data_IF_111832459696
#
_entry.id   IF_111832459696
#
_cell.length_a   1.000
_cell.length_b   1.000
_cell.length_c   1.000
_cell.angle_alpha   90.00
_cell.angle_beta   90.00
_cell.angle_gamma   90.00
#
_symmetry.space_group_name_H-M   'P 1'
#
loop_
_entity.id
_entity.type
_entity.pdbx_description
1 polymer ?
#
# COMPACT_ATOMS: atom_id res chain seq x y z
N UNK A 1 51.85 33.58 38.90
CA UNK A 1 51.48 32.19 38.21
C UNK A 1 49.83 32.03 37.92
N UNK A 2 49.30 32.72 37.01
CA UNK A 2 48.04 33.03 37.11
C UNK A 2 47.17 31.78 36.06
N UNK A 3 46.01 31.34 36.41
CA UNK A 3 45.68 29.90 36.19
C UNK A 3 44.60 31.06 35.42
N UNK A 4 43.88 30.99 34.04
CA UNK A 4 42.88 31.38 33.38
C UNK A 4 41.99 30.26 32.96
N UNK A 5 40.87 30.05 33.79
CA UNK A 5 39.92 29.02 33.58
C UNK A 5 38.97 29.52 32.12
N UNK A 6 38.93 29.02 31.37
CA UNK A 6 38.05 29.41 29.97
C UNK A 6 36.56 28.45 30.32
N UNK A 7 35.65 29.27 30.43
CA UNK A 7 33.86 28.18 30.51
C UNK A 7 33.91 28.50 29.43
N UNK A 8 33.06 27.17 28.51
CA UNK A 8 32.70 26.85 27.32
C UNK A 8 31.10 26.83 27.52
N UNK A 9 30.67 27.71 27.37
CA UNK A 9 29.06 27.70 27.31
C UNK A 9 28.59 27.05 26.01
N UNK A 10 27.75 25.90 25.86
CA UNK A 10 27.25 24.49 25.05
C UNK A 10 25.94 25.63 24.67
N UNK A 11 25.78 26.43 23.64
CA UNK A 11 24.60 26.02 23.50
C UNK A 11 24.21 25.06 22.39
N UNK A 12 22.98 24.50 23.12
CA UNK A 12 21.90 23.14 22.37
C UNK A 12 20.98 24.16 21.51
N UNK A 13 21.62 23.88 19.93
CA UNK A 13 20.16 24.24 19.32
C UNK A 13 19.79 23.25 19.00
N UNK A 14 18.52 23.48 19.51
CA UNK A 14 16.94 22.68 19.26
C UNK A 14 16.84 23.08 18.00
N UNK A 15 17.38 21.68 16.87
CA UNK A 15 16.41 22.29 15.34
C UNK A 15 15.25 21.98 15.09
N UNK A 16 14.24 22.99 15.32
CA UNK A 16 13.21 22.51 14.77
C UNK A 16 13.09 22.42 13.33
N UNK A 17 13.20 21.63 13.16
CA UNK A 17 12.31 21.02 11.82
C UNK A 17 11.15 21.79 11.51
N UNK A 18 10.63 22.72 10.70
CA UNK A 18 9.41 22.93 10.33
C UNK A 18 8.86 21.63 9.77
N UNK A 19 7.99 20.82 10.26
CA UNK A 19 6.88 20.01 9.25
C UNK A 19 6.50 20.94 8.26
N UNK A 20 6.87 19.83 7.27
CA UNK A 20 6.66 21.01 5.45
C UNK A 20 5.17 20.79 6.29
N UNK A 21 3.87 21.77 6.09
CA UNK A 21 2.59 21.60 6.08
C UNK A 21 1.99 21.26 4.54
N UNK A 22 1.56 20.37 4.74
CA UNK A 22 1.22 19.79 3.46
C UNK A 22 0.00 20.93 2.74
N UNK A 23 0.15 21.16 1.84
CA UNK A 23 -0.43 21.79 0.33
C UNK A 23 -1.62 21.36 1.00
N UNK A 24 -2.91 22.26 1.42
CA UNK A 24 -4.06 21.63 1.27
C UNK A 24 -5.07 21.70 0.20
N UNK A 25 -5.21 20.35 -0.12
CA UNK A 25 -5.88 20.02 -0.86
C UNK A 25 -7.28 20.43 -1.45
N UNK A 26 -7.41 21.56 -2.55
CA UNK A 26 -8.66 21.62 -2.71
C UNK A 26 -9.50 21.07 -3.84
N UNK A 27 -10.81 20.43 -3.40
CA UNK A 27 -11.33 19.99 -4.62
C UNK A 27 -11.80 20.94 -5.96
N UNK A 28 -11.89 20.02 -7.30
CA UNK A 28 -11.98 20.20 -8.38
C UNK A 28 -13.22 21.41 -9.13
N UNK A 29 -13.36 22.57 -9.57
CA UNK A 29 -14.25 22.83 -10.27
C UNK A 29 -14.90 22.01 -11.18
N UNK A 30 -15.59 21.43 -11.90
CA UNK A 30 -15.92 20.62 -12.76
C UNK A 30 -16.92 20.99 -13.47
N UNK A 31 -17.22 21.65 -15.00
CA UNK A 31 -18.14 21.91 -15.90
C UNK A 31 -19.17 21.70 -15.95
N UNK A 32 -20.63 22.36 -15.67
CA UNK A 32 -21.74 22.22 -15.29
C UNK A 32 -22.40 21.29 -13.80
N UNK A 33 -21.11 21.31 -13.31
CA UNK A 33 -21.08 20.61 -11.44
C UNK A 33 -21.20 21.65 -10.53
N UNK A 34 -22.05 21.73 -9.78
CA UNK A 34 -21.44 22.51 -8.39
C UNK A 34 -21.38 22.05 -7.12
N UNK A 35 -20.65 22.31 -6.44
CA UNK A 35 -20.20 21.56 -5.32
C UNK A 35 -21.58 22.32 -4.49
N UNK A 36 -21.87 21.02 -3.83
CA UNK A 36 -23.29 21.43 -2.81
C UNK A 36 -22.90 20.37 -1.30
N UNK A 37 -23.27 21.54 -0.67
CA UNK A 37 -23.46 21.32 0.88
C UNK A 37 -21.57 21.78 1.35
N UNK A 38 -21.06 21.51 2.60
CA UNK A 38 -19.69 21.61 3.14
C UNK A 38 -18.73 20.33 3.02
N UNK A 39 -17.68 20.92 2.72
CA UNK A 39 -16.50 19.48 2.55
C UNK A 39 -16.85 18.97 3.95
N UNK A 40 -17.03 17.60 4.09
CA UNK A 40 -16.75 16.93 5.30
C UNK A 40 -15.01 16.44 5.14
N UNK A 41 -14.96 16.46 6.41
CA UNK A 41 -13.26 16.34 7.10
C UNK A 41 -14.04 14.92 8.22
N UNK A 42 -13.02 13.81 7.77
CA UNK A 42 -13.43 13.02 8.75
C UNK A 42 -11.47 12.27 9.65
N UNK A 43 -10.94 12.15 10.48
CA UNK A 43 -10.17 11.76 11.31
C UNK A 43 -10.03 10.28 11.63
N UNK A 44 -9.07 9.86 12.33
CA UNK A 44 -9.00 8.57 12.39
C UNK A 44 -10.23 7.80 13.52
N UNK A 45 -10.36 8.88 14.24
CA UNK A 45 -11.20 8.69 15.55
C UNK A 45 -12.75 9.09 14.99
N UNK A 46 -13.14 9.77 13.65
CA UNK A 46 -14.54 9.66 13.08
C UNK A 46 -14.70 9.38 12.07
N UNK A 47 -13.70 8.36 11.68
CA UNK A 47 -14.56 7.45 10.03
C UNK A 47 -15.06 6.30 10.46
N UNK A 48 -15.52 5.92 11.31
CA UNK A 48 -16.59 4.73 11.38
C UNK A 48 -17.58 5.54 10.83
N UNK A 49 -17.89 6.84 11.58
CA UNK A 49 -18.88 7.46 10.88
C UNK A 49 -19.78 7.66 9.51
N UNK A 50 -18.40 7.53 8.96
CA UNK A 50 -18.56 8.09 7.19
C UNK A 50 -18.65 6.06 6.59
N UNK A 51 -17.65 5.33 7.05
CA UNK A 51 -17.84 4.16 6.47
C UNK A 51 -17.40 3.09 7.14
N UNK A 52 -19.07 3.17 8.37
CA UNK A 52 -19.05 1.79 9.26
C UNK A 52 -18.79 -0.06 8.65
N UNK A 53 -17.82 -0.50 9.36
CA UNK A 53 -17.24 -1.86 8.82
C UNK A 53 -16.61 -1.26 7.87
N UNK A 54 -16.26 -0.43 7.19
CA UNK A 54 -15.60 -0.56 6.49
C UNK A 54 -14.03 0.01 6.99
N UNK A 55 -14.02 0.91 8.15
CA UNK A 55 -13.15 2.19 8.67
C UNK A 55 -11.68 0.96 8.72
N UNK A 56 -11.73 0.01 9.54
CA UNK A 56 -10.98 -0.87 9.75
C UNK A 56 -9.57 -1.17 8.87
N UNK A 57 -10.15 -1.10 7.59
CA UNK A 57 -8.98 -1.00 6.65
C UNK A 57 -8.28 -0.14 6.41
N UNK A 58 -9.01 0.99 6.42
CA UNK A 58 -8.22 2.78 6.31
C UNK A 58 -7.21 2.72 7.01
N UNK A 59 -8.26 2.55 8.32
CA UNK A 59 -6.95 2.69 10.03
C UNK A 59 -5.57 1.32 9.91
N UNK A 60 -5.56 0.30 9.48
CA UNK A 60 -4.50 -0.47 9.38
C UNK A 60 -3.74 0.06 8.25
N UNK A 61 -3.81 0.77 7.57
CA UNK A 61 -3.35 1.22 6.94
C UNK A 61 -2.66 2.95 6.96
N UNK A 62 -2.32 2.88 7.99
CA UNK A 62 -2.11 4.82 8.37
C UNK A 62 -3.00 5.41 8.01
N UNK A 63 -4.06 5.41 8.34
CA UNK A 63 -4.98 7.04 7.25
C UNK A 63 -5.06 8.03 8.43
N UNK A 64 -4.79 9.16 7.88
CA UNK A 64 -4.37 9.84 8.30
C UNK A 64 -6.14 11.36 8.22
N UNK A 65 -6.72 11.09 7.30
CA UNK A 65 -7.89 12.02 6.56
C UNK A 65 -9.01 11.45 5.70
N UNK A 66 -9.90 11.83 5.74
CA UNK A 66 -10.72 11.47 4.51
C UNK A 66 -11.25 13.03 4.35
N UNK A 67 -11.43 13.53 3.00
CA UNK A 67 -12.19 14.81 2.89
C UNK A 67 -13.58 14.19 1.75
N UNK A 68 -14.81 14.59 1.99
CA UNK A 68 -15.73 14.07 1.17
C UNK A 68 -16.53 15.80 0.82
N UNK A 69 -16.17 15.54 -0.98
CA UNK A 69 -16.66 16.66 -1.87
C UNK A 69 -18.25 16.32 -2.65
N UNK A 70 -19.25 16.97 -2.31
CA UNK A 70 -20.34 16.40 -3.10
C UNK A 70 -21.24 17.33 -4.41
N UNK A 71 -21.39 17.02 -5.26
CA UNK A 71 -21.55 17.87 -6.68
C UNK A 71 -22.91 17.29 -6.95
N UNK A 72 -23.72 18.38 -7.96
CA UNK A 72 -25.02 17.88 -8.47
C UNK A 72 -25.02 18.99 -9.59
N UNK A 73 -25.25 18.53 -10.95
CA UNK A 73 -25.72 19.21 -12.09
C UNK A 73 -27.20 19.60 -12.32
N UNK A 74 -27.63 20.24 -13.02
CA UNK A 74 -29.04 21.04 -13.21
C UNK A 74 -29.75 19.60 -13.43
N UNK A 75 -29.76 18.24 -13.64
CA UNK A 75 -30.65 17.60 -13.66
C UNK A 75 -30.69 16.56 -12.30
N UNK A 76 -30.26 17.37 -11.58
CA UNK A 76 -30.41 16.31 -9.93
C UNK A 76 -29.51 15.25 -9.99
N UNK A 77 -28.49 14.99 -11.02
CA UNK A 77 -27.52 13.90 -10.53
C UNK A 77 -26.54 14.40 -9.58
N UNK A 78 -25.54 13.40 -9.26
CA UNK A 78 -24.97 13.68 -8.32
C UNK A 78 -23.68 12.50 -8.48
N UNK A 79 -22.59 13.40 -7.65
CA UNK A 79 -21.37 12.48 -7.73
C UNK A 79 -20.57 12.98 -6.39
N UNK A 80 -20.22 11.84 -5.92
CA UNK A 80 -19.28 12.21 -4.75
C UNK A 80 -18.23 12.08 -4.77
N UNK A 81 -17.18 12.46 -4.18
CA UNK A 81 -15.75 12.58 -4.83
C UNK A 81 -15.17 12.55 -3.02
N UNK A 82 -14.27 11.04 -2.69
CA UNK A 82 -13.93 10.70 -1.07
C UNK A 82 -12.37 10.74 -1.77
N UNK A 83 -11.64 11.78 -0.99
CA UNK A 83 -9.97 11.57 -1.14
C UNK A 83 -9.35 11.35 0.79
N UNK A 84 -9.06 9.82 0.46
CA UNK A 84 -8.56 9.47 1.91
C UNK A 84 -6.82 9.70 1.50
N UNK A 85 -6.33 10.51 2.47
CA UNK A 85 -4.94 10.46 2.77
C UNK A 85 -4.73 9.74 4.02
N UNK A 86 -2.79 8.83 3.40
CA UNK A 86 -2.81 8.01 4.41
C UNK A 86 -1.19 8.82 4.43
N UNK A 87 -0.76 8.44 5.85
CA UNK A 87 0.95 8.76 6.31
C UNK A 87 1.75 8.13 4.81
N UNK A 88 2.02 7.70 3.88
CA UNK A 88 2.73 7.47 2.88
C UNK A 88 2.04 6.52 1.77
N UNK A 89 2.58 6.92 0.42
CA UNK A 89 2.47 6.49 -0.76
C UNK A 89 2.37 5.00 -0.79
N UNK A 90 3.03 3.82 0.02
CA UNK A 90 2.45 2.63 0.51
C UNK A 90 1.56 2.21 0.94
N UNK A 91 1.13 2.89 1.89
CA UNK A 91 0.02 2.93 2.98
C UNK A 91 -1.69 2.83 2.02
N UNK A 92 -0.92 4.03 1.35
CA UNK A 92 -2.51 4.58 0.27
C UNK A 92 -2.38 3.52 -0.96
N UNK A 93 -0.92 3.13 -1.38
CA UNK A 93 -1.02 1.52 -2.35
C UNK A 93 -1.76 0.48 -1.70
N UNK A 94 -1.69 0.44 -0.27
CA UNK A 94 -2.12 -0.96 0.12
C UNK A 94 -3.69 -1.06 0.56
N UNK A 95 -4.09 -0.01 0.41
CA UNK A 95 -5.95 0.07 0.34
C UNK A 95 -6.08 -0.02 -0.70
N UNK A 96 -5.84 0.85 -1.74
CA UNK A 96 -5.88 0.82 -3.25
C UNK A 96 -5.68 -0.65 -3.72
N UNK A 97 -4.40 -1.35 -3.21
CA UNK A 97 -4.31 -2.59 -3.50
C UNK A 97 -5.44 -4.03 -3.00
N UNK A 98 -6.09 -3.60 -1.96
CA UNK A 98 -6.67 -4.70 -1.69
C UNK A 98 -8.20 -4.42 -1.85
N UNK A 99 -8.36 -3.25 -2.21
CA UNK A 99 -10.04 -2.64 -2.47
C UNK A 99 -10.01 -2.86 -4.05
N UNK A 100 -9.32 -3.01 -5.05
CA UNK A 100 -9.11 -3.36 -6.48
C UNK A 100 -9.53 -4.53 -6.86
N UNK A 101 -10.35 -4.50 -8.09
CA UNK A 101 -11.11 -5.43 -8.19
C UNK A 101 -9.92 -6.23 -9.30
N UNK A 102 -9.75 -7.39 -9.25
CA UNK A 102 -9.35 -8.36 -10.28
C UNK A 102 -10.09 -8.26 -11.73
N UNK A 103 -9.16 -7.99 -12.54
CA UNK A 103 -9.91 -8.24 -14.04
C UNK A 103 -10.66 -6.86 -14.39
N UNK A 104 -10.62 -5.48 -13.13
CA UNK A 104 -10.97 -4.57 -13.89
C UNK A 104 -10.83 -3.57 -14.76
N UNK A 105 -11.56 -2.69 -15.70
CA UNK A 105 -11.10 -1.64 -16.56
C UNK A 105 -9.86 -0.78 -16.15
N UNK A 106 -8.21 -0.78 -15.78
CA UNK A 106 -7.59 -0.15 -15.73
C UNK A 106 -7.55 1.05 -16.49
N UNK A 107 -7.10 2.68 -15.68
CA UNK A 107 -6.94 3.57 -16.76
C UNK A 107 -5.97 4.36 -16.12
N UNK A 108 -5.26 5.37 -16.96
CA UNK A 108 -4.02 6.30 -17.09
C UNK A 108 -5.04 7.65 -16.02
N UNK A 109 -5.22 7.64 -14.50
CA UNK A 109 -4.99 8.26 -14.17
C UNK A 109 -4.57 8.09 -12.49
N UNK A 110 -4.51 9.35 -12.14
CA UNK A 110 -3.03 9.48 -10.91
C UNK A 110 -2.33 7.83 -11.37
N UNK A 111 -1.58 7.36 -10.40
CA UNK A 111 -0.79 6.16 -10.67
C UNK A 111 -1.37 5.45 -11.52
N UNK A 112 -2.21 4.54 -11.08
CA UNK A 112 -3.69 3.77 -11.70
C UNK A 112 -4.60 4.03 -11.16
N UNK A 113 -5.85 4.10 -12.06
CA UNK A 113 -7.43 3.94 -11.65
C UNK A 113 -7.93 2.71 -12.32
N UNK A 114 -9.40 2.29 -11.64
CA UNK A 114 -9.95 1.37 -12.13
C UNK A 114 -11.50 1.67 -12.19
N UNK A 115 -12.18 1.36 -13.24
CA UNK A 115 -13.40 1.63 -13.48
C UNK A 115 -14.45 0.41 -12.55
N UNK A 116 -15.44 0.77 -12.20
CA UNK A 116 -16.52 0.30 -11.94
C UNK A 116 -17.81 0.76 -12.63
N UNK A 117 -19.19 -0.05 -12.42
CA UNK A 117 -20.65 0.20 -12.62
C UNK A 117 -20.97 1.98 -12.60
N UNK A 118 -20.57 2.21 -11.66
CA UNK A 118 -21.09 3.68 -11.20
C UNK A 118 -19.73 4.35 -9.97
N UNK A 119 -19.02 3.98 -10.39
CA UNK A 119 -17.68 3.97 -9.67
C UNK A 119 -16.35 4.35 -10.58
N UNK A 120 -15.47 5.10 -9.93
CA UNK A 120 -14.31 5.36 -10.72
C UNK A 120 -13.03 5.53 -9.11
N UNK A 121 -12.04 4.86 -8.97
CA UNK A 121 -11.14 4.41 -7.93
C UNK A 121 -9.92 4.88 -8.33
N UNK A 122 -8.78 5.68 -8.21
CA UNK A 122 -7.15 5.63 -8.44
C UNK A 122 -6.73 6.29 -6.91
N UNK A 123 -5.37 5.80 -7.58
CA UNK A 123 -4.68 6.13 -6.41
C UNK A 123 -3.29 6.92 -7.03
N UNK A 124 -3.12 7.63 -6.22
CA UNK A 124 -1.87 9.26 -6.50
C UNK A 124 -1.24 9.30 -5.40
N UNK A 125 -0.05 9.82 -5.13
CA UNK A 125 0.46 9.61 -4.23
C UNK A 125 0.33 9.11 -2.72
N UNK A 126 -0.25 9.90 -1.79
CA UNK A 126 -0.44 8.85 -0.59
C UNK A 126 -1.91 9.44 -0.46
N UNK A 127 -2.45 9.15 -1.73
CA UNK A 127 -4.01 9.30 -1.47
C UNK A 127 -4.75 8.06 -2.31
N UNK A 128 -5.65 7.46 -1.63
CA UNK A 128 -6.72 7.19 -2.47
C UNK A 128 -7.79 7.46 -2.86
N UNK A 129 -8.49 7.71 -4.20
CA UNK A 129 -9.59 8.51 -4.21
C UNK A 129 -10.88 7.44 -5.23
N UNK A 130 -11.67 7.72 -3.88
CA UNK A 130 -13.13 7.24 -4.83
C UNK A 130 -14.31 8.18 -5.30
N UNK A 131 -14.65 7.68 -6.83
CA UNK A 131 -15.43 8.84 -6.77
C UNK A 131 -16.29 7.70 -7.62
N UNK A 132 -18.23 8.10 -6.68
CA UNK A 132 -19.01 7.51 -7.03
C UNK A 132 -20.14 9.04 -7.90
N UNK A 133 -20.96 8.31 -8.43
CA UNK A 133 -22.04 8.64 -9.28
C UNK A 133 -23.37 8.13 -9.15
N UNK A 134 -24.57 9.25 -9.10
CA UNK A 134 -25.86 8.87 -9.22
C UNK A 134 -26.73 9.47 -10.07
N UNK A 135 -27.35 9.04 -11.03
CA UNK A 135 -28.73 9.43 -11.61
C UNK A 135 -27.62 10.09 -12.93
N UNK A 136 -26.62 9.78 -13.26
CA UNK A 136 -25.62 10.10 -14.65
C UNK A 136 -25.93 9.54 -15.65
N UNK A 137 -26.84 8.63 -16.35
CA UNK A 137 -27.36 8.06 -17.02
C UNK A 137 -26.30 7.83 -17.81
N UNK A 138 -26.69 7.15 -19.79
CA UNK A 138 -25.72 7.09 -20.69
C UNK A 138 -24.15 8.00 -20.24
N UNK A 139 -24.02 8.79 -19.60
CA UNK A 139 -22.60 9.65 -19.54
C UNK A 139 -21.48 9.05 -18.66
N UNK A 140 -22.35 8.45 -17.41
CA UNK A 140 -21.77 7.95 -16.64
C UNK A 140 -20.12 7.62 -16.27
N UNK A 141 -19.60 7.21 -17.36
CA UNK A 141 -18.14 6.74 -17.29
C UNK A 141 -17.50 8.13 -17.12
N UNK A 142 -18.08 9.05 -18.38
CA UNK A 142 -17.41 9.92 -18.97
C UNK A 142 -17.69 10.95 -18.10
N UNK A 143 -18.41 11.19 -17.29
CA UNK A 143 -18.34 12.13 -15.94
C UNK A 143 -17.67 11.64 -15.31
N UNK A 144 -17.52 10.22 -14.24
CA UNK A 144 -16.36 9.78 -13.38
C UNK A 144 -14.80 10.33 -14.17
N UNK A 145 -15.01 9.80 -15.50
CA UNK A 145 -13.48 9.91 -15.64
C UNK A 145 -12.63 11.50 -15.50
N UNK A 146 -13.92 12.46 -15.80
CA UNK A 146 -14.01 13.93 -16.10
C UNK A 146 -13.34 14.86 -14.58
N UNK A 147 -14.42 13.98 -13.46
CA UNK A 147 -14.15 14.62 -12.00
C UNK A 147 -12.62 13.81 -11.74
N UNK A 148 -12.52 12.26 -12.41
CA UNK A 148 -11.26 12.16 -11.48
C UNK A 148 -9.63 12.33 -12.67
N UNK A 149 -9.54 13.06 -13.42
CA UNK A 149 -8.92 13.89 -13.74
C UNK A 149 -9.14 15.07 -13.18
N UNK A 150 -9.92 15.64 -13.37
CA UNK A 150 -9.69 17.20 -12.05
C UNK A 150 -9.15 16.92 -10.81
N UNK A 151 -9.60 15.91 -10.36
CA UNK A 151 -9.11 15.54 -8.90
C UNK A 151 -7.36 15.60 -8.89
N UNK A 152 -7.21 14.43 -9.51
CA UNK A 152 -6.05 14.33 -9.58
C UNK A 152 -5.22 15.46 -9.74
N UNK A 153 -5.49 16.03 -11.30
CA UNK A 153 -4.83 17.70 -11.49
C UNK A 153 -4.50 18.36 -10.40
N UNK A 154 -5.50 18.31 -9.37
CA UNK A 154 -5.27 19.03 -7.98
C UNK A 154 -4.40 18.45 -6.44
N UNK A 155 -4.43 16.85 -6.63
CA UNK A 155 -3.77 16.32 -5.85
C UNK A 155 -2.01 16.30 -5.97
N UNK A 156 -1.46 17.20 -6.00
CA UNK A 156 -0.03 17.23 -6.05
C UNK A 156 0.68 16.18 -6.99
N UNK A 157 1.91 15.71 -6.58
CA UNK A 157 2.89 14.84 -7.28
C UNK A 157 1.81 13.34 -7.30
N UNK A 158 1.94 12.86 -8.83
CA UNK A 158 1.07 11.73 -9.34
C UNK A 158 1.67 10.68 -8.34
N UNK A 159 3.34 10.65 -7.98
CA UNK A 159 4.28 9.60 -7.20
C UNK A 159 4.19 8.56 -8.23
N UNK A 160 4.45 7.05 -8.19
CA UNK A 160 5.06 5.68 -8.18
C UNK A 160 4.68 4.86 -7.52
N UNK A 161 4.41 3.94 -8.53
CA UNK A 161 3.96 2.16 -7.68
C UNK A 161 5.20 2.17 -6.50
N UNK A 162 4.93 1.78 -5.52
CA UNK A 162 6.35 1.25 -4.17
C UNK A 162 7.56 0.01 -5.37
N UNK A 163 8.95 0.87 -5.32
CA UNK A 163 9.79 0.15 -6.02
C UNK A 163 10.03 -0.96 -5.97
N UNK A 164 9.86 -1.62 -4.42
CA UNK A 164 9.80 -3.18 -4.41
C UNK A 164 8.96 -3.97 -5.05
N UNK A 165 7.85 -3.42 -5.73
CA UNK A 165 6.72 -4.30 -6.66
C UNK A 165 7.30 -4.72 -7.72
N UNK A 166 8.62 -4.21 -8.18
CA UNK A 166 9.44 -4.62 -9.50
C UNK A 166 10.45 -5.78 -9.15
N UNK A 167 10.57 -5.99 -7.89
CA UNK A 167 11.74 -6.97 -8.03
C UNK A 167 10.26 -8.81 -7.92
N UNK A 168 9.44 -8.64 -7.95
CA UNK A 168 8.26 -9.82 -8.31
C UNK A 168 9.03 -9.74 -9.97
N UNK A 169 9.34 -11.17 -9.97
CA UNK A 169 9.68 -11.64 -11.52
C UNK A 169 8.43 -11.84 -12.25
N UNK A 170 8.71 -11.28 -13.53
CA UNK A 170 7.44 -11.40 -14.55
C UNK A 170 6.70 -12.62 -15.07
N UNK A 171 7.59 -13.71 -15.18
CA UNK A 171 7.17 -15.10 -16.14
C UNK A 171 5.97 -15.42 -14.85
N UNK A 172 4.68 -15.54 -15.16
CA UNK A 172 3.55 -16.29 -14.69
C UNK A 172 2.67 -15.10 -13.44
N UNK A 173 3.33 -13.98 -13.53
CA UNK A 173 2.58 -12.72 -12.47
C UNK A 173 1.29 -12.43 -13.17
N UNK A 174 0.06 -12.28 -12.26
CA UNK A 174 -1.33 -12.46 -12.76
C UNK A 174 -0.73 -10.79 -13.06
N UNK A 175 -1.18 -10.54 -13.60
CA UNK A 175 -1.10 -8.66 -14.26
C UNK A 175 -2.30 -8.16 -12.96
N UNK A 176 -1.60 -7.08 -12.26
CA UNK A 176 -2.24 -6.26 -11.40
C UNK A 176 -2.67 -6.81 -10.22
N UNK A 177 -1.60 -7.70 -9.89
CA UNK A 177 -2.20 -8.78 -8.46
C UNK A 177 -1.38 -8.49 -7.30
N UNK A 178 -0.62 -7.35 -7.45
CA UNK A 178 0.17 -7.16 -6.57
C UNK A 178 -0.35 -6.55 -5.44
N UNK A 179 0.03 -6.46 -4.04
CA UNK A 179 -0.65 -6.82 -2.82
C UNK A 179 0.19 -5.71 -2.01
N UNK A 180 -0.43 -5.23 -0.80
CA UNK A 180 0.39 -4.69 0.12
C UNK A 180 -0.18 -4.80 1.30
N UNK A 181 0.03 -5.82 2.88
CA UNK A 181 -0.32 -6.18 3.91
C UNK A 181 0.30 -4.93 4.82
N UNK A 182 -0.10 -4.26 5.47
CA UNK A 182 0.67 -3.03 6.24
C UNK A 182 0.90 -3.63 7.40
N UNK A 183 0.54 -4.38 7.90
CA UNK A 183 0.21 -4.91 9.09
C UNK A 183 -0.08 -6.72 9.61
N UNK A 184 0.68 -7.17 10.26
CA UNK A 184 0.46 -8.97 11.08
C UNK A 184 0.62 -9.80 9.66
N UNK A 185 1.74 -9.94 8.37
CA UNK A 185 1.49 -10.43 7.19
C UNK A 185 1.56 -12.12 7.92
N UNK A 186 0.39 -12.61 7.38
CA UNK A 186 0.12 -14.38 7.69
C UNK A 186 -0.63 -14.25 9.08
N UNK A 187 -1.23 -12.71 9.33
CA UNK A 187 -1.99 -13.28 10.93
C UNK A 187 -1.19 -13.28 12.14
N UNK A 188 0.40 -13.15 11.66
CA UNK A 188 1.68 -13.09 12.48
C UNK A 188 2.06 -11.53 12.71
N UNK A 189 1.87 -10.96 14.19
CA UNK A 189 2.07 -9.52 14.33
C UNK A 189 3.55 -8.95 14.39
N UNK A 190 4.23 -10.62 14.37
CA UNK A 190 5.82 -10.23 14.50
C UNK A 190 6.53 -10.06 12.56
N UNK A 191 5.51 -10.50 12.04
CA UNK A 191 5.59 -9.90 10.78
C UNK A 191 5.22 -8.90 10.60
N UNK A 192 5.32 -7.76 10.57
CA UNK A 192 5.12 -6.27 10.51
C UNK A 192 3.85 -6.37 9.07
N UNK A 193 4.62 -6.27 7.93
CA UNK A 193 4.31 -5.97 6.57
C UNK A 193 4.78 -6.82 5.63
N UNK A 194 4.20 -6.94 4.75
CA UNK A 194 4.71 -7.88 3.47
C UNK A 194 4.32 -6.90 2.32
N UNK A 195 4.88 -7.30 0.70
CA UNK A 195 4.15 -6.99 -0.48
C UNK A 195 4.10 -8.53 -0.95
N UNK A 196 2.99 -8.95 -1.98
CA UNK A 196 3.11 -9.95 -2.70
C UNK A 196 2.86 -9.80 -3.83
N UNK A 197 2.47 -10.97 -4.49
CA UNK A 197 1.87 -10.73 -6.12
C UNK A 197 1.37 -12.41 -6.04
N UNK A 198 0.35 -12.76 -7.04
CA UNK A 198 -0.64 -13.59 -7.58
C UNK A 198 0.04 -14.13 -8.70
N UNK A 199 0.40 -15.42 -8.89
CA UNK A 199 0.99 -16.56 -9.91
C UNK A 199 0.15 -17.57 -10.38
N UNK A 200 0.33 -17.50 -11.84
CA UNK A 200 -0.48 -18.25 -12.79
C UNK A 200 0.86 -19.00 -13.97
N UNK A 201 1.48 -20.05 -13.49
CA UNK A 201 1.83 -20.92 -14.58
C UNK A 201 1.50 -22.33 -14.57
N UNK A 202 1.23 -22.19 -16.20
CA UNK A 202 -0.09 -23.16 -16.39
C UNK A 202 -1.20 -24.32 -15.52
N UNK A 203 -1.76 -23.23 -15.03
CA UNK A 203 -2.70 -23.71 -14.08
C UNK A 203 -1.95 -24.45 -12.91
N UNK A 204 -1.34 -23.56 -12.38
CA UNK A 204 -0.33 -23.45 -10.85
C UNK A 204 -0.48 -22.15 -10.27
N UNK A 205 -1.06 -22.05 -9.77
CA UNK A 205 -1.32 -20.90 -8.80
C UNK A 205 -0.64 -20.84 -7.38
N UNK A 206 0.29 -19.74 -7.41
CA UNK A 206 1.21 -19.67 -5.98
C UNK A 206 1.33 -18.12 -5.72
N UNK A 207 1.86 -17.95 -4.46
CA UNK A 207 1.93 -16.52 -4.43
C UNK A 207 3.56 -16.43 -3.88
N UNK A 208 4.07 -15.28 -4.57
CA UNK A 208 5.61 -14.95 -3.64
C UNK A 208 5.03 -13.40 -3.17
N UNK A 209 6.12 -13.53 -1.66
CA UNK A 209 6.07 -11.96 -0.75
C UNK A 209 7.34 -11.78 -0.96
N UNK A 210 7.71 -10.61 -0.23
CA UNK A 210 8.60 -9.82 0.07
C UNK A 210 8.34 -8.55 1.87
N UNK A 211 9.09 -9.06 2.31
CA UNK A 211 8.81 -8.15 3.88
C UNK A 211 10.44 -7.16 3.77
N UNK A 212 10.22 -6.39 3.48
CA UNK A 212 11.50 -5.30 4.27
C UNK A 212 11.49 -4.88 5.26
N UNK A 213 12.51 -5.02 6.10
CA UNK A 213 12.77 -5.03 7.41
C UNK A 213 13.53 -3.61 7.43
N UNK A 214 13.76 -2.70 8.59
CA UNK A 214 14.71 -1.64 8.70
C UNK A 214 16.64 -2.03 8.51
N UNK A 215 16.66 -3.24 9.11
CA UNK A 215 17.43 -3.70 9.28
C UNK A 215 18.45 -5.48 9.15
N UNK A 216 19.21 -6.07 9.21
CA UNK A 216 19.44 -7.58 9.39
C UNK A 216 18.94 -8.15 10.92
N UNK A 217 18.88 -7.33 11.69
CA UNK A 217 18.97 -7.78 13.51
C UNK A 217 17.05 -7.85 13.46
N UNK A 218 16.28 -6.66 12.55
CA UNK A 218 15.08 -7.02 12.87
C UNK A 218 14.18 -8.19 11.97
N UNK A 219 15.19 -8.63 10.99
CA UNK A 219 14.13 -10.04 10.19
C UNK A 219 14.77 -10.65 10.93
N UNK A 220 16.19 -10.76 11.54
CA UNK A 220 16.79 -11.70 12.70
C UNK A 220 15.69 -12.34 13.53
N UNK A 221 14.78 -11.34 14.10
CA UNK A 221 14.00 -11.34 14.87
C UNK A 221 12.31 -12.03 14.55
N UNK A 222 12.54 -11.42 13.37
CA UNK A 222 10.86 -12.15 12.43
C UNK A 222 11.16 -13.64 12.17
N UNK A 223 12.25 -14.08 12.29
CA UNK A 223 12.88 -15.10 11.58
C UNK A 223 12.80 -16.27 12.54
N UNK A 224 13.41 -15.62 13.72
CA UNK A 224 13.63 -16.34 14.95
C UNK A 224 11.76 -16.61 15.68
N UNK A 225 11.16 -15.39 15.84
CA UNK A 225 9.91 -16.01 16.01
C UNK A 225 9.22 -16.16 15.21
N UNK A 226 9.56 -16.52 14.03
CA UNK A 226 8.49 -17.34 13.13
C UNK A 226 8.79 -19.25 13.32
N UNK A 227 10.24 -19.41 13.31
CA UNK A 227 10.57 -20.82 13.90
C UNK A 227 10.14 -20.74 15.34
N UNK A 228 10.08 -20.28 16.51
CA UNK A 228 9.89 -20.52 17.76
C UNK A 228 8.08 -20.67 17.51
N UNK A 229 7.30 -19.76 16.67
CA UNK A 229 5.69 -20.25 16.61
C UNK A 229 5.28 -21.31 16.34
N UNK A 230 6.30 -21.80 15.23
CA UNK A 230 6.45 -22.91 14.28
C UNK A 230 6.85 -24.58 15.40
N UNK A 231 7.30 -24.58 16.61
CA UNK A 231 7.66 -25.06 17.27
C UNK A 231 9.30 -25.81 16.84
N UNK A 232 9.78 -24.78 16.51
CA UNK A 232 11.96 -25.05 16.46
C UNK A 232 12.22 -23.97 16.48
N UNK A 233 12.22 -23.65 18.17
CA UNK A 233 12.98 -23.00 18.66
C UNK A 233 14.53 -23.15 18.82
N UNK A 234 14.46 -24.62 18.57
CA UNK A 234 16.01 -24.64 19.01
C UNK A 234 16.84 -24.69 18.30
N UNK A 235 16.24 -24.26 16.55
CA UNK A 235 16.94 -24.04 15.91
C UNK A 235 17.76 -23.15 15.59
N UNK A 236 19.11 -22.73 15.35
CA UNK A 236 20.25 -21.84 14.96
C UNK A 236 19.70 -21.23 13.93
N UNK A 237 19.67 -19.68 13.89
CA UNK A 237 18.93 -18.89 13.05
C UNK A 237 20.10 -17.92 12.09
N UNK A 238 19.88 -17.95 11.23
CA UNK A 238 20.96 -17.31 10.22
C UNK A 238 20.66 -17.27 9.11
N UNK A 239 21.12 -16.13 8.14
CA UNK A 239 20.51 -16.02 6.80
C UNK A 239 20.77 -17.45 5.81
N UNK A 240 19.87 -17.54 4.85
CA UNK A 240 19.90 -18.58 4.18
C UNK A 240 18.24 -18.97 3.96
N UNK A 241 18.18 -20.02 3.47
CA UNK A 241 16.61 -20.67 2.89
C UNK A 241 15.80 -21.56 3.98
N UNK A 242 14.80 -21.35 4.33
CA UNK A 242 13.92 -21.77 5.30
C UNK A 242 12.74 -22.45 4.97
N UNK A 243 12.50 -24.05 4.49
CA UNK A 243 11.41 -24.71 4.30
C UNK A 243 10.53 -24.63 5.49
N UNK A 244 9.45 -24.42 5.55
CA UNK A 244 8.49 -24.16 6.92
C UNK A 244 7.29 -24.66 6.66
N UNK A 245 6.73 -25.47 7.49
CA UNK A 245 5.20 -26.09 7.48
C UNK A 245 4.61 -25.44 8.40
N UNK A 246 3.39 -24.79 7.75
CA UNK A 246 2.58 -23.43 9.14
C UNK A 246 1.10 -24.23 8.57
N UNK A 247 0.43 -24.52 9.90
CA UNK A 247 -0.84 -25.05 9.84
C UNK A 247 -1.67 -24.47 9.42
N UNK A 248 -1.88 -22.55 9.12
CA UNK A 248 -2.53 -22.07 8.84
C UNK A 248 -2.22 -21.52 7.12
N UNK A 249 -1.15 -21.95 6.41
CA UNK A 249 -0.75 -21.13 5.31
C UNK A 249 0.07 -22.61 4.90
N UNK A 250 0.60 -23.57 5.10
CA UNK A 250 0.93 -24.64 3.95
C UNK A 250 2.38 -24.67 4.57
N UNK A 251 2.89 -25.03 3.02
CA UNK A 251 4.09 -25.26 2.84
C UNK A 251 4.82 -23.49 2.46
N UNK A 252 5.72 -23.44 3.07
CA UNK A 252 6.56 -22.00 2.55
C UNK A 252 7.83 -22.32 2.60
N UNK A 253 7.96 -21.60 1.41
CA UNK A 253 10.09 -21.21 0.86
C UNK A 253 10.36 -20.05 1.68
N UNK A 254 11.12 -19.52 2.64
CA UNK A 254 11.08 -18.23 3.20
C UNK A 254 12.46 -18.73 3.07
N UNK A 255 13.22 -17.28 2.68
CA UNK A 255 14.60 -16.66 2.29
C UNK A 255 14.90 -15.88 2.87
N UNK A 256 16.28 -15.37 3.44
CA UNK A 256 16.32 -14.30 4.34
C UNK A 256 17.78 -13.93 3.99
N UNK A 257 18.31 -12.63 3.64
CA UNK A 257 19.16 -11.84 3.65
C UNK A 257 19.27 -10.68 4.02
N UNK A 258 20.00 -10.11 4.88
CA UNK A 258 20.53 -8.79 5.33
C UNK A 258 19.32 -7.99 6.12
N UNK A 259 18.26 -6.86 5.50
CA UNK A 259 16.87 -6.34 5.72
C UNK A 259 15.88 -7.00 5.01
N UNK A 260 16.17 -7.88 4.47
CA UNK A 260 14.72 -8.71 3.57
C UNK A 260 14.63 -10.12 3.64
N UNK A 261 13.01 -10.40 3.61
CA UNK A 261 12.82 -11.67 4.07
C UNK A 261 11.85 -11.70 2.31
N UNK A 262 12.24 -12.74 1.68
CA UNK A 262 10.92 -13.43 0.52
C UNK A 262 10.90 -14.72 0.42
N UNK A 263 9.65 -15.12 -0.18
CA UNK A 263 9.01 -16.32 -0.43
C UNK A 263 8.10 -17.12 -1.05
N UNK A 264 8.39 -17.80 -1.15
CA UNK A 264 7.12 -18.74 -1.71
C UNK A 264 6.05 -18.82 -1.19
N UNK A 265 4.55 -18.95 -0.88
CA UNK A 265 3.70 -19.44 -0.54
C UNK A 265 2.97 -20.56 -1.63
N UNK A 266 1.94 -21.73 -1.12
CA UNK A 266 1.02 -22.19 -1.95
C UNK A 266 1.46 -23.18 -3.35
N UNK A 267 3.11 -23.16 -3.17
CA UNK A 267 3.53 -24.27 -4.41
C UNK A 267 4.36 -25.68 -4.64
N UNK A 268 3.43 -26.33 -4.71
CA UNK A 268 4.01 -28.11 -4.25
C UNK A 268 5.29 -28.29 -5.01
N UNK A 269 5.70 -27.69 -5.85
CA UNK A 269 6.51 -28.03 -7.13
C UNK A 269 7.88 -27.48 -7.02
N UNK A 270 8.68 -28.60 -6.70
CA UNK A 270 9.67 -28.18 -6.01
C UNK A 270 10.86 -27.62 -7.26
N UNK A 271 10.52 -27.78 -8.19
CA UNK A 271 11.20 -27.98 -9.46
C UNK A 271 10.90 -25.69 -9.67
N UNK A 272 9.71 -25.60 -9.66
CA UNK A 272 9.20 -24.40 -9.84
C UNK A 272 9.69 -23.33 -8.73
N UNK A 273 9.81 -23.74 -7.21
CA UNK A 273 10.04 -23.32 -5.95
C UNK A 273 11.44 -22.86 -5.94
N UNK A 274 12.44 -23.26 -6.83
CA UNK A 274 13.81 -23.59 -7.04
C UNK A 274 14.03 -22.54 -8.04
N UNK A 275 13.35 -22.40 -9.19
CA UNK A 275 13.15 -21.38 -10.48
C UNK A 275 12.89 -20.26 -9.73
N UNK A 276 11.51 -19.82 -9.29
CA UNK A 276 10.94 -19.03 -8.77
C UNK A 276 11.96 -17.95 -7.74
N UNK A 277 12.37 -18.89 -6.57
CA UNK A 277 13.59 -18.42 -5.82
C UNK A 277 14.40 -17.58 -6.44
N UNK A 278 15.15 -18.33 -7.12
CA UNK A 278 16.65 -17.87 -7.82
C UNK A 278 16.12 -16.20 -8.97
N UNK A 279 15.17 -16.60 -9.42
CA UNK A 279 14.23 -15.70 -10.58
C UNK A 279 14.20 -14.28 -9.89
N UNK A 280 13.71 -14.76 -8.28
CA UNK A 280 13.19 -13.28 -7.58
C UNK A 280 14.86 -12.93 -6.47
N UNK A 281 15.56 -13.58 -6.85
CA UNK A 281 16.89 -13.17 -5.97
C UNK A 281 17.61 -12.42 -6.93
N UNK A 282 17.54 -13.14 -8.12
CA UNK A 282 18.02 -12.30 -9.66
C UNK A 282 17.81 -10.49 -9.50
N UNK A 283 16.41 -10.52 -9.23
CA UNK A 283 15.71 -9.48 -9.40
C UNK A 283 15.73 -8.04 -7.77
N UNK A 284 16.24 -8.98 -6.87
CA UNK A 284 16.88 -8.33 -5.88
C UNK A 284 17.54 -7.97 -5.94
N UNK A 285 18.83 -8.42 -6.40
CA UNK A 285 20.46 -8.19 -7.13
C UNK A 285 20.66 -7.17 -7.70
N UNK A 286 19.60 -6.58 -8.40
CA UNK A 286 19.75 -5.68 -9.36
C UNK A 286 19.09 -4.16 -8.80
N UNK A 287 18.41 -4.36 -7.66
CA UNK A 287 17.83 -3.38 -6.63
C UNK A 287 18.60 -3.42 -5.48
N UNK A 288 20.12 -3.21 -5.60
CA UNK A 288 20.92 -3.41 -4.14
C UNK A 288 21.26 -1.88 -4.21
#
# INVERSE_FOLDING_TARGET
>A
MTRTIGLILGIVGLLWSPTAQAAEFKFPSVNGWKQVGEIQTFNPGTLYEYINGGADLYLAYDFEELKVAEYQNSQKAAVTVDVYRHRTSTHAFGVYSQERVPGANFIDVGIQGYQERHALNFLSGNTYVKITSYDTGPEDQAVLLSFAKAVAGNLGEKGAFPSILAAFPAEGKVKNSEKFTARKFLGYPFLHSAFSAEYDLSGKNFRLFIIEGKDQAECRDMVEKYLAQLGMADKTVAEGQYTLSDAYHGEIDLHWRGARIWGILDLGDPGLRAKYIKLFEEELQKRK
#
